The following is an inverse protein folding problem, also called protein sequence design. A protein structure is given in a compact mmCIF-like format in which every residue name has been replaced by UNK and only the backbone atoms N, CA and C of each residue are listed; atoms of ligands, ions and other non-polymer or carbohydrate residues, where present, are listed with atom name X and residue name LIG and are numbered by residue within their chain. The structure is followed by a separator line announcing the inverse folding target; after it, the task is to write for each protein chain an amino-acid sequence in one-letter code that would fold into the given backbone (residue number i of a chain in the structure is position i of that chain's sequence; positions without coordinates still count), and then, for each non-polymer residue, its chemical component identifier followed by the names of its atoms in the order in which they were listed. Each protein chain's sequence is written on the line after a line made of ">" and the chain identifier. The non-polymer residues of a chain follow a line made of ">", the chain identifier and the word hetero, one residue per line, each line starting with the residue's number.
data_IF_411177363647
#
_entry.id   IF_411177363647
#
_cell.length_a   1.000
_cell.length_b   1.000
_cell.length_c   1.000
_cell.angle_alpha   90.00
_cell.angle_beta   90.00
_cell.angle_gamma   90.00
#
_symmetry.space_group_name_H-M   'P 1'
#
loop_
_entity.id
_entity.type
_entity.pdbx_description
1 polymer ?
#
# COMPACT_ATOMS: atom_id res chain seq x y z
N UNK A 1 6.75 -8.85 37.65
CA UNK A 1 7.64 -9.22 36.42
C UNK A 1 7.95 -7.85 35.74
N UNK A 2 9.57 -8.48 35.80
CA UNK A 2 10.30 -6.87 35.13
C UNK A 2 11.20 -7.48 33.61
N UNK A 3 10.37 -6.33 32.55
CA UNK A 3 10.56 -6.03 31.81
C UNK A 3 11.84 -5.53 30.83
N UNK A 4 12.64 -5.67 30.63
CA UNK A 4 13.94 -5.00 30.05
C UNK A 4 13.94 -4.91 28.36
N UNK A 5 13.38 -3.77 27.55
CA UNK A 5 14.28 -3.68 26.56
C UNK A 5 15.45 -2.97 26.20
N UNK A 6 16.48 -4.02 25.27
CA UNK A 6 17.22 -3.43 24.83
C UNK A 6 17.93 -3.32 23.52
N UNK A 7 17.64 -1.79 22.73
CA UNK A 7 17.59 -2.07 21.43
C UNK A 7 18.75 -2.84 20.71
N UNK A 8 20.13 -2.62 21.25
CA UNK A 8 20.90 -3.03 20.57
C UNK A 8 21.18 -4.16 20.52
N UNK A 9 20.46 -5.50 21.36
CA UNK A 9 20.68 -6.60 21.51
C UNK A 9 19.51 -7.43 20.01
N UNK A 10 18.55 -6.66 19.37
CA UNK A 10 17.25 -6.50 18.43
C UNK A 10 18.52 -6.73 17.44
N UNK A 11 19.09 -7.96 17.16
CA UNK A 11 19.51 -8.65 16.38
C UNK A 11 18.78 -9.43 14.99
N UNK A 12 19.46 -9.46 13.87
CA UNK A 12 18.23 -9.94 12.69
C UNK A 12 17.74 -10.77 13.06
N UNK A 13 17.70 -12.06 14.57
CA UNK A 13 17.37 -12.80 14.97
C UNK A 13 15.70 -13.15 15.35
N UNK A 14 15.53 -11.48 15.56
CA UNK A 14 13.90 -11.37 15.95
C UNK A 14 13.10 -10.70 14.77
N UNK A 15 13.66 -10.86 13.80
CA UNK A 15 12.96 -10.08 12.68
C UNK A 15 11.41 -10.56 12.64
N UNK A 16 10.68 -9.93 13.15
CA UNK A 16 8.99 -10.04 13.34
C UNK A 16 9.10 -10.94 11.51
N UNK A 17 8.43 -12.11 11.38
CA UNK A 17 8.52 -11.82 10.10
C UNK A 17 6.94 -11.17 9.78
N UNK A 18 6.81 -10.24 8.66
CA UNK A 18 5.73 -9.52 8.69
C UNK A 18 4.11 -10.37 8.19
N UNK A 19 3.17 -10.17 8.96
CA UNK A 19 1.94 -10.90 9.23
C UNK A 19 1.83 -11.19 7.42
N UNK A 20 2.11 -12.08 7.01
CA UNK A 20 1.30 -11.98 5.71
C UNK A 20 0.13 -12.06 5.59
N UNK A 21 -0.13 -10.82 4.96
CA UNK A 21 -1.56 -10.51 4.92
C UNK A 21 -1.87 -10.71 3.32
N UNK A 22 -2.70 -11.76 3.01
CA UNK A 22 -3.22 -11.86 1.26
C UNK A 22 -3.19 -11.14 0.88
N UNK A 23 -4.57 -10.48 1.85
CA UNK A 23 -5.33 -9.71 0.96
C UNK A 23 -5.95 -8.57 1.97
N UNK A 24 -6.58 -7.33 1.38
CA UNK A 24 -6.44 -6.09 2.28
C UNK A 24 -7.80 -5.03 1.63
N UNK A 25 -8.69 -5.06 1.84
CA UNK A 25 -9.84 -4.45 0.93
C UNK A 25 -9.80 -2.88 2.58
N UNK A 26 -10.01 -1.88 1.42
CA UNK A 26 -10.54 -1.00 1.91
C UNK A 26 -11.93 0.16 2.08
N UNK A 27 -12.06 -0.61 2.51
CA UNK A 27 -14.23 -0.72 2.20
C UNK A 27 -14.48 0.96 2.27
N UNK A 28 -14.17 2.01 3.62
CA UNK A 28 -14.51 3.04 3.82
C UNK A 28 -13.24 4.06 4.45
N UNK A 29 -12.89 5.12 3.58
CA UNK A 29 -12.42 6.03 4.07
C UNK A 29 -13.42 7.73 3.85
N UNK A 30 -13.23 7.67 5.62
CA UNK A 30 -13.87 9.25 6.37
C UNK A 30 -12.72 10.28 5.55
N UNK A 31 -13.21 10.56 4.99
CA UNK A 31 -12.66 12.15 4.53
C UNK A 31 -12.20 13.02 4.78
N UNK A 32 -13.04 12.84 6.08
CA UNK A 32 -13.04 14.36 7.12
C UNK A 32 -11.80 13.95 8.26
N UNK A 33 -11.39 13.06 8.19
CA UNK A 33 -10.49 12.63 8.96
C UNK A 33 -8.52 12.21 8.61
N UNK A 34 -8.45 11.99 7.08
CA UNK A 34 -7.52 11.22 6.60
C UNK A 34 -6.88 12.54 5.75
N UNK A 35 -6.34 13.74 6.40
CA UNK A 35 -5.54 14.68 5.82
C UNK A 35 -4.08 14.36 5.12
N UNK A 36 -3.71 12.93 5.71
CA UNK A 36 -2.33 12.61 5.30
C UNK A 36 -2.37 10.94 4.81
N UNK A 37 -2.25 11.12 3.39
CA UNK A 37 -2.31 9.59 2.97
C UNK A 37 -1.07 8.68 2.76
N UNK A 38 -0.08 9.79 3.03
CA UNK A 38 1.07 9.26 3.13
C UNK A 38 1.70 8.24 4.37
N UNK A 39 0.90 8.93 5.36
CA UNK A 39 1.34 8.53 6.89
C UNK A 39 0.12 7.29 6.72
N UNK A 40 -1.00 7.31 6.25
CA UNK A 40 -1.91 6.13 5.98
C UNK A 40 -1.09 4.68 5.17
N UNK A 41 -0.19 5.22 3.80
CA UNK A 41 -0.04 4.14 2.80
C UNK A 41 1.33 3.78 4.00
N UNK A 42 2.30 4.46 4.66
CA UNK A 42 3.47 4.52 5.32
C UNK A 42 2.84 3.17 6.32
N UNK A 43 2.11 3.69 7.06
CA UNK A 43 1.35 2.84 8.38
C UNK A 43 0.31 1.49 7.84
N UNK A 44 0.21 1.00 6.63
CA UNK A 44 -0.44 -0.11 6.20
C UNK A 44 0.47 -0.97 5.64
N UNK A 45 1.91 -0.34 4.55
CA UNK A 45 2.79 -1.07 4.52
C UNK A 45 3.88 -1.30 5.12
N UNK A 46 4.14 -0.82 6.50
CA UNK A 46 5.31 -0.77 7.41
C UNK A 46 4.82 -2.09 8.29
N UNK A 47 3.12 -1.93 8.93
CA UNK A 47 2.79 -2.71 9.77
C UNK A 47 2.21 -3.99 9.11
N UNK A 48 1.30 -4.01 8.75
CA UNK A 48 0.80 -5.31 7.85
C UNK A 48 1.08 -5.34 6.23
N UNK A 49 2.01 -5.41 5.75
CA UNK A 49 2.22 -5.69 4.07
C UNK A 49 1.41 -6.80 3.52
N UNK A 50 0.21 -6.14 2.87
CA UNK A 50 -0.52 -7.13 2.07
C UNK A 50 0.17 -7.46 0.92
N UNK A 51 -0.28 -8.46 0.02
CA UNK A 51 -0.12 -8.94 -0.70
C UNK A 51 -0.84 -8.44 -2.25
N UNK A 52 -2.16 -8.12 -1.44
CA UNK A 52 -2.85 -7.52 -2.16
C UNK A 52 -3.70 -6.91 -1.18
N UNK A 53 -3.93 -5.31 -1.82
CA UNK A 53 -4.88 -4.37 -1.22
C UNK A 53 -5.63 -3.75 -2.25
N UNK A 54 -7.01 -3.79 -2.18
CA UNK A 54 -7.96 -3.63 -2.96
C UNK A 54 -8.81 -2.07 -2.31
N UNK A 55 -9.58 -1.34 -3.33
CA UNK A 55 -9.72 -0.56 -3.15
C UNK A 55 -11.80 0.05 -4.24
N UNK A 56 -13.03 -0.13 -3.61
CA UNK A 56 -13.80 0.09 -4.45
C UNK A 56 -13.72 1.56 -4.90
N UNK A 57 -13.86 1.57 -5.87
CA UNK A 57 -13.91 3.53 -6.73
C UNK A 57 -15.08 3.78 -6.36
N UNK A 58 -14.91 5.13 -5.61
CA UNK A 58 -16.29 5.77 -5.29
C UNK A 58 -15.53 7.31 -5.07
N UNK A 59 -16.30 7.83 -6.86
CA UNK A 59 -15.34 9.18 -7.00
C UNK A 59 -15.68 10.58 -5.93
N UNK A 60 -16.58 10.61 -4.92
CA UNK A 60 -17.18 11.60 -3.81
C UNK A 60 -15.91 10.94 -2.99
N UNK A 61 -15.51 9.90 -2.48
CA UNK A 61 -14.80 9.20 -1.27
C UNK A 61 -13.27 9.01 -1.12
N UNK A 62 -12.84 8.20 -2.57
CA UNK A 62 -11.63 8.41 -2.62
C UNK A 62 -10.63 8.51 -3.42
N UNK A 63 -11.22 8.88 -4.60
CA UNK A 63 -10.41 9.18 -5.29
C UNK A 63 -9.23 10.13 -5.88
N UNK A 64 -9.36 11.22 -5.16
CA UNK A 64 -7.81 11.52 -4.39
C UNK A 64 -6.70 10.36 -3.84
N UNK A 65 -6.92 9.62 -2.90
CA UNK A 65 -6.37 8.54 -2.21
C UNK A 65 -5.95 7.37 -3.10
N UNK A 66 -6.60 7.05 -3.78
CA UNK A 66 -5.92 5.54 -5.09
C UNK A 66 -5.50 7.08 -6.16
N UNK A 67 -5.65 7.81 -6.29
CA UNK A 67 -4.29 8.73 -7.46
C UNK A 67 -3.23 8.90 -6.62
N UNK A 68 -3.12 9.23 -5.24
CA UNK A 68 -2.37 9.21 -4.38
C UNK A 68 -1.48 7.94 -4.45
N UNK A 69 -1.80 7.14 -3.78
CA UNK A 69 -1.32 5.44 -3.98
C UNK A 69 -0.70 5.36 -4.92
N UNK A 70 -1.43 5.62 -6.50
CA UNK A 70 -0.79 5.00 -7.65
C UNK A 70 0.28 5.93 -8.35
N UNK A 71 0.41 7.46 -8.21
CA UNK A 71 0.98 8.31 -7.79
C UNK A 71 2.38 7.88 -7.56
N UNK A 72 2.27 7.58 -5.95
CA UNK A 72 3.52 7.12 -4.93
C UNK A 72 3.74 5.53 -5.48
N UNK A 73 2.95 5.34 -5.38
CA UNK A 73 3.82 3.30 -5.99
C UNK A 73 4.28 3.34 -7.17
N UNK A 74 3.63 4.08 -8.43
CA UNK A 74 4.73 3.87 -9.70
C UNK A 74 5.87 4.81 -9.88
N UNK A 75 5.85 5.96 -8.60
CA UNK A 75 7.13 6.99 -8.75
C UNK A 75 8.14 6.12 -8.65
N UNK A 76 9.14 6.49 -9.59
CA UNK A 76 10.55 5.54 -9.28
C UNK A 76 10.66 5.33 -8.18
N UNK A 77 11.09 3.75 -7.94
CA UNK A 77 11.24 3.18 -6.59
C UNK A 77 13.32 3.59 -6.27
N UNK A 78 13.38 4.02 -7.48
CA UNK A 78 14.91 5.28 -6.76
C UNK A 78 14.77 5.91 -5.82
N UNK A 79 13.51 7.12 -5.80
CA UNK A 79 13.24 8.36 -5.19
C UNK A 79 12.77 7.60 -3.49
N UNK A 80 12.55 6.24 -3.83
CA UNK A 80 12.32 5.60 -2.42
C UNK A 80 13.11 5.07 -1.54
N UNK A 81 14.50 5.27 -1.96
CA UNK A 81 15.55 4.69 -1.35
C UNK A 81 15.90 6.35 -0.35
N UNK A 82 15.62 7.21 -0.61
CA UNK A 82 15.85 8.54 0.11
C UNK A 82 14.59 8.22 1.65
N UNK A 83 15.04 6.96 1.98
CA UNK A 83 14.04 7.09 3.22
C UNK A 83 15.44 7.58 4.58
N UNK A 84 14.66 8.44 4.84
CA UNK A 84 15.19 9.50 6.13
C UNK A 84 15.43 8.45 7.67
N UNK A 85 14.93 7.14 7.66
CA UNK A 85 15.09 5.95 8.53
C UNK A 85 16.35 5.34 8.05
N UNK A 86 17.53 5.25 8.59
CA UNK A 86 18.58 4.35 8.46
C UNK A 86 17.80 3.06 8.96
N UNK A 87 16.76 2.95 9.17
CA UNK A 87 15.91 1.01 8.86
C UNK A 87 15.74 0.53 7.51
N UNK A 88 16.71 0.50 6.80
CA UNK A 88 16.97 -0.67 5.86
C UNK A 88 16.08 -1.69 6.07
N UNK A 89 15.91 -2.29 7.26
CA UNK A 89 15.00 -3.58 7.27
C UNK A 89 13.80 -3.69 7.20
N UNK A 90 12.76 -2.61 7.73
CA UNK A 90 11.62 -2.48 8.06
C UNK A 90 10.88 -0.95 7.37
N UNK A 91 11.60 -0.44 6.24
CA UNK A 91 10.85 0.43 5.33
C UNK A 91 10.43 -0.41 4.13
N UNK A 92 8.87 -0.63 4.00
CA UNK A 92 8.82 -1.11 3.07
C UNK A 92 8.97 -0.33 1.50
N UNK A 93 9.48 0.46 1.53
CA UNK A 93 10.34 1.25 0.51
C UNK A 93 11.39 0.35 -0.19
N UNK A 94 12.16 -0.20 0.87
CA UNK A 94 13.06 -0.83 0.55
C UNK A 94 13.04 -2.58 0.43
N UNK A 95 11.89 -2.39 0.82
CA UNK A 95 11.39 -4.11 0.38
C UNK A 95 10.70 -4.44 -0.96
N UNK A 96 9.71 -3.43 -1.36
CA UNK A 96 8.94 -3.27 -2.16
C UNK A 96 9.65 -3.37 -3.23
N UNK A 97 9.25 -4.58 -3.93
CA UNK A 97 10.39 -5.32 -5.38
C UNK A 97 9.27 -5.01 -7.13
N UNK A 98 8.05 -4.97 -6.68
CA UNK A 98 7.64 -4.48 -7.74
C UNK A 98 5.64 -4.69 -7.26
N UNK A 99 4.91 -3.60 -8.13
CA UNK A 99 3.65 -2.81 -7.26
C UNK A 99 2.68 -3.27 -9.23
N UNK A 100 2.01 -4.33 -9.03
CA UNK A 100 1.17 -4.62 -10.54
C UNK A 100 -0.30 -3.95 -10.04
N UNK A 101 -0.50 -2.98 -10.90
CA UNK A 101 -1.57 -2.29 -10.51
C UNK A 101 -3.40 -2.83 -11.71
N UNK A 102 -4.10 -3.19 -11.15
CA UNK A 102 -5.58 -3.76 -12.15
C UNK A 102 -6.65 -3.19 -11.93
N UNK A 103 -7.17 -2.82 -12.60
CA UNK A 103 -9.04 -2.48 -12.55
C UNK A 103 -10.05 -3.49 -12.58
N UNK A 104 -11.01 -4.49 -11.94
CA UNK A 104 -12.06 -5.18 -12.37
C UNK A 104 -13.30 -4.40 -12.28
N UNK A 105 -13.73 -4.10 -13.70
CA UNK A 105 -15.04 -3.35 -13.94
C UNK A 105 -16.13 -4.16 -13.08
N UNK A 106 -17.09 -3.07 -12.63
CA UNK A 106 -18.03 -3.57 -11.86
C UNK A 106 -19.24 -4.26 -12.68
N UNK A 107 -19.16 -4.20 -13.82
CA UNK A 107 -19.79 -4.89 -14.85
C UNK A 107 -19.42 -6.48 -15.51
N UNK A 108 -18.15 -7.13 -14.64
CA UNK A 108 -17.88 -8.16 -14.58
C UNK A 108 -16.83 -8.54 -16.29
N UNK A 109 -16.72 -7.31 -16.77
CA UNK A 109 -15.33 -7.55 -17.65
C UNK A 109 -14.36 -7.44 -17.12
N UNK A 110 -13.26 -8.62 -16.95
CA UNK A 110 -11.69 -8.42 -16.78
C UNK A 110 -11.07 -8.06 -18.08
N UNK A 111 -10.81 -6.16 -17.90
CA UNK A 111 -9.76 -5.95 -18.80
C UNK A 111 -8.21 -6.63 -18.03
N UNK A 112 -7.31 -7.26 -18.72
CA UNK A 112 -6.06 -7.59 -18.80
C UNK A 112 -5.54 -6.66 -19.56
N UNK A 113 -5.61 -5.21 -18.78
CA UNK A 113 -4.86 -4.63 -19.27
C UNK A 113 -4.35 -3.24 -18.70
N UNK A 114 -3.04 -3.21 -18.80
CA UNK A 114 -2.09 -2.10 -18.43
C UNK A 114 -3.05 -1.16 -17.92
N UNK A 115 -2.35 -0.29 -16.73
CA UNK A 115 -3.30 0.88 -16.21
C UNK A 115 -3.41 1.61 -16.95
N UNK A 116 -4.70 1.87 -17.65
CA UNK A 116 -5.27 2.78 -19.01
C UNK A 116 -5.13 4.77 -18.45
N UNK A 117 -5.50 4.68 -17.43
CA UNK A 117 -5.48 5.83 -16.86
C UNK A 117 -6.51 5.88 -15.44
N UNK A 118 -6.39 6.27 -14.32
CA UNK A 118 -7.67 6.79 -13.36
C UNK A 118 -8.59 7.51 -13.56
N UNK A 119 -8.35 7.81 -15.23
CA UNK A 119 -9.67 9.17 -15.36
C UNK A 119 -10.67 7.82 -16.24
N UNK A 120 -10.94 6.51 -16.57
CA UNK A 120 -11.83 5.71 -16.91
C UNK A 120 -12.24 4.79 -15.95
N UNK A 121 -12.39 5.28 -14.52
CA UNK A 121 -12.59 4.51 -13.06
C UNK A 121 -14.20 4.92 -13.92
N UNK A 122 -15.03 3.99 -13.51
CA UNK A 122 -16.72 4.22 -13.15
C UNK A 122 -16.78 3.77 -11.68
N UNK A 123 -17.96 4.33 -11.09
CA UNK A 123 -18.14 3.94 -9.59
C UNK A 123 -18.47 2.76 -9.47
N UNK A 124 -18.02 1.54 -8.70
CA UNK A 124 -17.96 0.61 -8.08
C UNK A 124 -16.74 -0.32 -8.62
N UNK A 125 -15.90 0.38 -9.84
CA UNK A 125 -15.02 -0.69 -9.88
C UNK A 125 -13.96 -1.05 -9.05
N UNK A 126 -13.87 -2.04 -8.99
CA UNK A 126 -12.01 -2.13 -7.70
C UNK A 126 -10.94 -1.84 -8.07
N UNK A 127 -10.13 -1.65 -8.06
CA UNK A 127 -8.69 -1.13 -7.97
C UNK A 127 -7.53 -1.69 -7.08
N UNK A 128 -7.41 -2.70 -7.48
CA UNK A 128 -6.07 -3.81 -6.90
C UNK A 128 -4.75 -3.49 -7.30
N UNK A 129 -4.29 -2.84 -6.03
CA UNK A 129 -2.43 -2.75 -6.36
C UNK A 129 -2.05 -4.67 -5.67
N UNK A 130 -1.57 -5.16 -6.39
CA UNK A 130 -0.56 -6.22 -5.92
C UNK A 130 0.67 -6.19 -6.01
N UNK A 131 1.30 -6.45 -4.92
CA UNK A 131 2.81 -6.16 -4.17
C UNK A 131 3.94 -7.53 -4.00
N UNK A 132 4.94 -7.42 -4.78
CA UNK A 132 5.82 -8.33 -4.89
C UNK A 132 6.97 -7.41 -3.16
N UNK A 133 7.24 -8.05 -2.57
CA UNK A 133 8.12 -7.67 -1.36
C UNK A 133 9.40 -8.83 -1.67
#
# INVERSE_FOLDING_TARGET
>A
MKISFNPTEWTDKYRPQPCRLERMEIIHVKSAIISNYSALLDGLLCCAPPRILQFKYLPKHNSELIKFFYETLTTNMEEHQQCPFNCKLWCWRHILKDVKIKIQKHNGVEQKGEFVSLQNLECGDLVIFEFTW
#
